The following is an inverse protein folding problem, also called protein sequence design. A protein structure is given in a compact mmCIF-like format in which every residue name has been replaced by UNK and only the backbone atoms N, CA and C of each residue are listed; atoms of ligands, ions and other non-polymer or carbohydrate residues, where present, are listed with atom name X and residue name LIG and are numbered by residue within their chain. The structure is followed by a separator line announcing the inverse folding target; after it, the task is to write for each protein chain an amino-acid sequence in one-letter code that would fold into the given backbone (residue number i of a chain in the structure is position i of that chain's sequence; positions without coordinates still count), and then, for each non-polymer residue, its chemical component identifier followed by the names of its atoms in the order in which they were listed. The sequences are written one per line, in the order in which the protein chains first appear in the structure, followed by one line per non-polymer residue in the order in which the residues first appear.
data_IF_337923029381
#
_entry.id   IF_337923029381
#
_cell.length_a   1.000
_cell.length_b   1.000
_cell.length_c   1.000
_cell.angle_alpha   90.00
_cell.angle_beta   90.00
_cell.angle_gamma   90.00
#
_symmetry.space_group_name_H-M   'P 1'
#
loop_
_entity.id
_entity.type
_entity.pdbx_description
1 polymer ?
#
# COMPACT_ATOMS: atom_id res chain seq x y z
N UNK A 1 -7.09 8.45 48.43
CA UNK A 1 -7.51 7.17 47.75
C UNK A 1 -8.44 8.33 46.67
N UNK A 2 -7.81 8.81 45.31
CA UNK A 2 -8.23 9.83 44.38
C UNK A 2 -9.19 9.23 43.76
N UNK A 3 -10.80 9.81 43.72
CA UNK A 3 -11.84 9.34 42.54
C UNK A 3 -11.63 10.22 41.77
N UNK A 4 -12.11 9.80 40.77
CA UNK A 4 -11.57 10.01 38.78
C UNK A 4 -13.21 10.78 38.79
N UNK A 5 -13.51 12.10 38.63
CA UNK A 5 -14.21 12.60 38.21
C UNK A 5 -14.62 12.32 36.75
N UNK A 6 -16.23 11.93 36.71
CA UNK A 6 -16.71 11.60 35.33
C UNK A 6 -16.89 12.91 34.24
N UNK A 7 -16.13 12.76 33.13
CA UNK A 7 -16.51 13.94 32.00
C UNK A 7 -17.48 13.75 31.31
N UNK A 8 -18.11 15.10 31.38
CA UNK A 8 -19.43 15.83 30.80
C UNK A 8 -19.70 16.14 29.29
N UNK A 9 -20.53 15.74 28.56
CA UNK A 9 -20.75 15.44 27.00
C UNK A 9 -20.95 16.79 27.11
N UNK A 10 -20.32 17.66 26.12
CA UNK A 10 -20.59 19.05 25.75
C UNK A 10 -20.99 18.94 23.97
N UNK A 11 -22.07 18.65 23.68
CA UNK A 11 -23.28 18.40 22.04
C UNK A 11 -23.60 20.03 22.02
N UNK A 12 -23.58 20.61 20.98
CA UNK A 12 -23.72 21.86 20.56
C UNK A 12 -22.80 22.52 20.38
N UNK A 13 -22.34 23.78 19.15
CA UNK A 13 -23.03 24.33 18.17
C UNK A 13 -21.68 24.50 16.98
N UNK A 14 -22.93 24.17 15.69
CA UNK A 14 -23.06 25.06 14.59
C UNK A 14 -23.60 24.43 13.17
N UNK A 15 -25.43 24.52 13.02
CA UNK A 15 -25.54 24.75 11.85
C UNK A 15 -25.76 23.43 10.47
N UNK A 16 -25.12 23.01 11.00
CA UNK A 16 -25.80 21.82 9.64
C UNK A 16 -25.82 20.63 10.73
N UNK A 17 -26.77 19.82 10.07
CA UNK A 17 -27.30 18.46 10.21
C UNK A 17 -25.90 17.80 9.67
N UNK A 18 -25.17 16.45 10.90
CA UNK A 18 -24.61 15.90 10.29
C UNK A 18 -25.78 14.56 9.91
N UNK A 19 -25.33 14.26 8.89
CA UNK A 19 -26.24 12.60 7.87
C UNK A 19 -26.10 11.96 9.42
N UNK A 20 -27.33 11.09 9.32
CA UNK A 20 -27.29 10.05 10.27
C UNK A 20 -25.96 9.07 10.10
N UNK A 21 -25.25 8.42 11.29
CA UNK A 21 -24.70 7.75 10.95
C UNK A 21 -25.90 6.61 10.80
N UNK A 22 -25.95 6.22 9.39
CA UNK A 22 -27.43 5.68 8.95
C UNK A 22 -27.10 3.68 9.44
N UNK A 23 -27.60 3.06 10.39
CA UNK A 23 -27.96 1.86 10.62
C UNK A 23 -28.73 1.63 9.67
N UNK A 24 -28.20 1.24 8.19
CA UNK A 24 -28.47 0.59 7.46
C UNK A 24 -28.00 -0.59 6.68
N UNK A 25 -28.95 -1.66 7.33
CA UNK A 25 -28.17 -2.97 6.90
C UNK A 25 -28.12 -3.42 5.57
N UNK A 26 -28.56 -2.34 4.32
CA UNK A 26 -29.25 -2.13 3.56
C UNK A 26 -27.56 -1.52 2.40
N UNK A 27 -26.35 -1.01 3.21
CA UNK A 27 -25.11 -0.73 2.55
C UNK A 27 -24.29 -1.91 2.18
N UNK A 28 -24.25 -3.05 2.12
CA UNK A 28 -23.79 -4.20 1.90
C UNK A 28 -23.17 -4.53 0.67
N UNK A 29 -23.76 -3.84 -0.91
CA UNK A 29 -23.37 -4.06 -1.80
C UNK A 29 -22.77 -3.07 -2.63
N UNK A 30 -22.77 -1.79 -2.30
CA UNK A 30 -21.92 -0.71 -2.70
C UNK A 30 -20.07 -1.31 -2.37
N UNK A 31 -19.82 -2.30 -3.14
CA UNK A 31 -18.67 -1.90 -3.80
C UNK A 31 -18.48 -1.07 -4.14
N UNK A 32 -17.35 -0.18 -3.51
CA UNK A 32 -16.68 0.82 -4.51
C UNK A 32 -15.44 0.15 -5.23
N UNK A 33 -15.87 -0.24 -6.50
CA UNK A 33 -14.85 -0.38 -7.35
C UNK A 33 -14.04 0.04 -8.20
N UNK A 34 -12.85 0.39 -6.90
CA UNK A 34 -11.38 0.99 -7.73
C UNK A 34 -10.76 0.17 -9.01
N UNK A 35 -11.24 0.72 -9.62
CA UNK A 35 -10.46 -0.02 -11.02
C UNK A 35 -8.92 0.23 -10.72
N UNK A 36 -8.29 -0.71 -10.22
CA UNK A 36 -6.61 -0.54 -10.21
C UNK A 36 -6.12 -1.06 -11.21
N UNK A 37 -5.69 -0.49 -12.17
CA UNK A 37 -4.66 -0.55 -13.08
C UNK A 37 -3.14 -0.94 -12.87
N UNK A 38 -3.36 -2.06 -12.31
CA UNK A 38 -1.90 -2.22 -12.00
C UNK A 38 -1.22 -2.87 -13.43
N UNK A 39 0.22 -2.99 -13.77
CA UNK A 39 1.03 -3.21 -14.86
C UNK A 39 0.83 -4.95 -13.92
N UNK A 40 1.16 -6.04 -15.03
CA UNK A 40 1.87 -7.31 -14.85
C UNK A 40 2.37 -6.99 -13.55
N UNK A 41 2.60 -8.11 -13.04
CA UNK A 41 3.65 -8.80 -12.80
C UNK A 41 4.88 -8.94 -13.35
N UNK A 42 5.75 -8.48 -12.63
CA UNK A 42 7.32 -8.51 -13.27
C UNK A 42 8.21 -9.10 -12.26
N UNK A 43 9.60 -9.96 -12.15
CA UNK A 43 10.60 -9.76 -11.10
C UNK A 43 11.02 -8.46 -10.76
N UNK A 44 11.27 -8.55 -9.09
CA UNK A 44 11.72 -7.10 -8.69
C UNK A 44 12.58 -6.87 -9.55
N UNK A 45 13.75 -7.69 -10.02
CA UNK A 45 15.17 -7.08 -10.49
C UNK A 45 14.38 -6.38 -11.69
N UNK A 46 13.28 -6.49 -12.57
CA UNK A 46 13.07 -5.64 -13.60
C UNK A 46 12.14 -5.03 -13.67
N UNK A 47 12.00 -4.17 -12.49
CA UNK A 47 10.75 -3.21 -12.26
C UNK A 47 11.08 -2.21 -13.04
N UNK A 48 12.17 -1.70 -13.76
CA UNK A 48 12.55 -0.44 -14.36
C UNK A 48 12.29 -1.05 -16.08
N UNK A 49 11.69 -2.11 -16.32
CA UNK A 49 11.46 -1.99 -17.30
C UNK A 49 10.03 -2.05 -17.50
N UNK A 50 8.71 -1.44 -16.50
CA UNK A 50 7.51 -1.11 -16.24
C UNK A 50 7.71 0.47 -17.15
N UNK A 51 6.83 0.38 -18.03
CA UNK A 51 6.28 1.79 -18.53
C UNK A 51 5.87 2.98 -17.58
N UNK A 52 5.13 2.82 -16.68
CA UNK A 52 4.85 3.31 -15.58
C UNK A 52 6.33 3.63 -14.57
N UNK A 53 7.02 3.16 -14.29
CA UNK A 53 8.07 3.44 -13.61
C UNK A 53 8.91 4.40 -13.06
N UNK A 54 8.49 5.71 -14.17
CA UNK A 54 8.93 7.12 -14.18
C UNK A 54 7.79 7.95 -13.43
N UNK A 55 6.64 7.72 -13.37
CA UNK A 55 5.68 8.32 -12.90
C UNK A 55 5.30 8.07 -10.81
N UNK A 56 5.01 9.00 -10.73
CA UNK A 56 4.43 8.73 -9.02
C UNK A 56 3.06 7.99 -9.29
N UNK A 57 2.71 7.06 -7.53
CA UNK A 57 1.96 6.36 -7.71
C UNK A 57 1.90 5.12 -6.67
N UNK A 58 1.15 4.11 -7.26
CA UNK A 58 1.37 2.77 -6.16
C UNK A 58 2.13 1.83 -6.47
N UNK A 59 2.74 0.76 -5.83
CA UNK A 59 3.31 -0.37 -6.26
C UNK A 59 2.87 -1.45 -4.95
N UNK A 60 2.80 -2.49 -5.63
CA UNK A 60 2.57 -3.68 -4.89
C UNK A 60 3.51 -4.84 -4.99
N UNK A 61 4.05 -5.01 -3.95
CA UNK A 61 5.33 -6.20 -3.80
C UNK A 61 4.82 -7.71 -3.45
N UNK A 62 4.88 -8.83 -4.00
CA UNK A 62 4.09 -10.00 -3.71
C UNK A 62 5.24 -11.34 -3.53
N UNK A 63 5.35 -11.83 -2.85
CA UNK A 63 6.05 -13.52 -2.98
C UNK A 63 5.61 -14.44 -3.56
N UNK A 64 5.41 -14.96 -4.60
CA UNK A 64 5.45 -16.46 -5.37
C UNK A 64 6.39 -17.25 -5.41
N UNK A 65 6.06 -18.11 -5.00
CA UNK A 65 6.87 -19.72 -5.04
C UNK A 65 6.75 -20.13 -6.61
N UNK A 66 6.01 -19.49 -6.98
CA UNK A 66 6.06 -20.18 -8.70
C UNK A 66 5.70 -18.74 -9.52
N UNK A 67 5.96 -18.46 -11.00
CA UNK A 67 5.77 -16.97 -11.83
C UNK A 67 4.02 -17.12 -11.30
N UNK A 68 3.65 -16.08 -11.50
CA UNK A 68 2.25 -15.86 -11.15
C UNK A 68 1.81 -15.93 -12.56
N UNK A 69 0.20 -16.54 -12.86
CA UNK A 69 -0.07 -16.92 -13.88
C UNK A 69 -1.81 -16.11 -14.21
N UNK A 70 -2.03 -15.16 -13.08
CA UNK A 70 -3.22 -13.87 -13.04
C UNK A 70 -2.19 -13.01 -12.89
N UNK A 71 -3.58 -12.12 -13.73
CA UNK A 71 -2.88 -10.32 -13.81
C UNK A 71 -2.88 -10.06 -12.46
N UNK A 72 -2.46 -8.62 -11.97
CA UNK A 72 -1.69 -8.74 -10.96
C UNK A 72 -3.69 -7.65 -10.52
N UNK A 73 -3.37 -7.61 -8.88
CA UNK A 73 -4.59 -7.44 -7.94
C UNK A 73 -3.55 -7.10 -6.88
N UNK A 74 -4.22 -5.90 -6.34
CA UNK A 74 -4.27 -5.55 -4.71
C UNK A 74 -4.81 -6.30 -3.58
N UNK A 75 -5.21 -7.29 -4.05
CA UNK A 75 -6.02 -8.29 -3.29
C UNK A 75 -5.17 -10.08 -3.21
N UNK A 76 -3.90 -10.28 -4.36
CA UNK A 76 -3.55 -11.13 -4.42
C UNK A 76 -3.21 -11.91 -3.07
N UNK A 77 -3.13 -13.20 -2.67
CA UNK A 77 -2.60 -13.58 -1.14
C UNK A 77 -1.12 -13.54 -1.06
N UNK A 78 -0.39 -13.23 -1.71
CA UNK A 78 0.83 -13.20 -2.09
C UNK A 78 1.27 -11.91 -1.65
N UNK A 79 0.97 -10.66 -1.86
CA UNK A 79 1.42 -9.49 -1.44
C UNK A 79 1.96 -9.74 0.23
N UNK A 80 2.63 -8.80 0.38
CA UNK A 80 3.96 -8.40 1.40
C UNK A 80 3.96 -7.17 1.60
N UNK A 81 3.67 -6.23 0.75
CA UNK A 81 3.87 -4.65 0.84
C UNK A 81 2.60 -4.09 -0.22
N UNK A 82 2.36 -2.86 0.06
CA UNK A 82 1.84 -2.19 -0.49
C UNK A 82 2.02 -0.90 -0.36
N UNK A 83 2.83 -0.24 -1.27
CA UNK A 83 3.18 1.46 -1.19
C UNK A 83 2.81 2.22 -1.99
N UNK A 84 3.23 3.58 -1.62
CA UNK A 84 2.85 4.32 -2.66
C UNK A 84 4.20 5.73 -2.36
N UNK A 85 4.06 6.67 -4.01
CA UNK A 85 5.15 7.47 -3.73
C UNK A 85 4.64 8.55 -4.62
N UNK A 86 4.09 10.16 -3.65
CA UNK A 86 3.47 11.20 -4.43
C UNK A 86 4.62 12.19 -4.48
N UNK A 87 5.99 11.89 -4.10
CA UNK A 87 6.92 13.17 -4.25
C UNK A 87 8.21 13.03 -5.25
N UNK A 88 8.28 11.81 -5.76
CA UNK A 88 9.35 11.09 -6.54
C UNK A 88 8.30 10.02 -7.46
N UNK A 89 9.32 9.45 -8.67
CA UNK A 89 8.75 8.46 -9.47
C UNK A 89 9.04 6.76 -8.87
N UNK A 90 8.25 5.86 -9.02
CA UNK A 90 7.76 4.12 -8.24
C UNK A 90 9.58 3.92 -8.61
N UNK A 91 10.22 4.04 -9.38
CA UNK A 91 11.26 3.49 -9.80
C UNK A 91 12.25 3.72 -8.81
N UNK A 92 12.81 5.13 -8.42
CA UNK A 92 13.54 5.61 -7.30
C UNK A 92 13.01 4.96 -5.97
N UNK A 93 11.96 4.99 -5.97
CA UNK A 93 11.35 4.42 -4.00
C UNK A 93 11.25 2.96 -4.10
N UNK A 94 10.85 2.07 -5.57
CA UNK A 94 11.89 0.63 -5.18
C UNK A 94 13.29 0.53 -5.28
N UNK A 95 14.26 1.31 -5.71
CA UNK A 95 15.47 1.38 -5.26
C UNK A 95 15.73 1.37 -3.96
N UNK A 96 14.65 2.77 -3.33
CA UNK A 96 15.28 2.64 -1.84
C UNK A 96 14.74 1.69 -1.12
N UNK A 97 13.70 0.87 -1.40
CA UNK A 97 12.85 -0.13 -0.91
C UNK A 97 13.99 -1.22 -0.72
N UNK A 98 14.83 -1.66 -1.98
CA UNK A 98 15.48 -2.88 -2.43
C UNK A 98 17.16 -2.27 -1.52
N UNK A 99 17.71 -1.13 -2.00
CA UNK A 99 18.57 -0.67 -0.55
C UNK A 99 18.47 -1.22 1.02
N UNK A 100 17.56 -0.47 1.48
CA UNK A 100 17.06 -1.13 3.01
C UNK A 100 16.32 -2.70 3.09
N UNK A 101 15.94 -3.42 2.28
CA UNK A 101 15.63 -4.53 1.91
C UNK A 101 16.46 -5.48 1.85
N UNK A 102 17.46 -5.40 0.80
CA UNK A 102 18.58 -5.97 0.40
C UNK A 102 19.84 -5.84 1.19
N UNK A 103 20.69 -4.38 1.27
CA UNK A 103 21.92 -3.68 1.78
C UNK A 103 21.60 -3.08 3.12
N UNK A 104 20.42 -3.30 3.66
CA UNK A 104 20.45 -2.80 5.13
C UNK A 104 20.50 -1.10 5.51
N UNK A 105 20.31 -0.43 4.59
CA UNK A 105 20.60 0.81 4.71
C UNK A 105 19.36 1.94 4.83
N UNK A 106 19.40 3.04 5.88
CA UNK A 106 17.90 2.95 6.31
C UNK A 106 17.61 4.19 5.58
N UNK A 107 16.36 3.52 5.37
CA UNK A 107 15.43 4.70 3.21
C UNK A 107 13.98 4.34 3.37
N UNK A 108 13.91 3.38 4.18
CA UNK A 108 12.22 2.58 3.58
C UNK A 108 11.70 1.63 4.81
N UNK A 109 11.05 2.08 5.09
CA UNK A 109 9.78 1.47 6.45
C UNK A 109 9.80 -0.17 5.67
N UNK A 110 9.07 -0.21 4.91
CA UNK A 110 8.58 -1.42 4.32
C UNK A 110 10.16 -2.48 3.60
N UNK A 111 10.98 -1.55 3.31
CA UNK A 111 12.10 -2.62 3.05
C UNK A 111 13.23 -3.11 4.61
N UNK A 112 13.04 -2.22 5.83
CA UNK A 112 13.07 -2.26 6.63
C UNK A 112 12.28 -4.03 7.30
N UNK A 113 11.21 -3.77 7.04
CA UNK A 113 10.32 -4.51 7.70
C UNK A 113 9.99 -5.78 6.64
N UNK A 114 10.58 -6.01 5.02
CA UNK A 114 11.12 -7.02 4.77
C UNK A 114 12.21 -7.67 4.99
N UNK A 115 13.19 -7.05 4.94
CA UNK A 115 14.35 -7.77 5.79
C UNK A 115 14.66 -8.56 6.73
N UNK A 116 13.44 -8.18 7.73
CA UNK A 116 13.38 -8.50 8.99
C UNK A 116 12.36 -9.43 9.12
N UNK A 117 11.46 -9.50 8.20
CA UNK A 117 10.54 -10.83 8.13
C UNK A 117 11.00 -11.94 6.91
N UNK A 118 11.81 -11.95 6.11
CA UNK A 118 12.08 -12.63 5.17
C UNK A 118 13.68 -12.92 4.68
N UNK A 119 14.36 -12.03 5.46
CA UNK A 119 15.83 -12.31 5.27
C UNK A 119 16.41 -12.56 6.59
N UNK A 120 15.91 -12.43 7.51
CA UNK A 120 16.77 -12.49 9.16
C UNK A 120 17.56 -11.99 8.94
N UNK A 121 17.75 -9.86 8.57
CA UNK A 121 18.47 -8.93 8.52
C UNK A 121 19.90 -9.27 7.86
N UNK A 122 19.61 -10.44 6.94
CA UNK A 122 20.73 -10.89 6.16
C UNK A 122 21.00 -9.55 4.70
N UNK A 123 22.25 -9.54 4.28
CA UNK A 123 22.65 -8.41 2.52
C UNK A 123 22.60 -9.70 1.92
N UNK A 124 22.03 -9.49 1.00
CA UNK A 124 21.49 -9.54 -0.61
C UNK A 124 22.09 -9.54 -1.85
N UNK A 125 23.26 -10.02 -2.93
CA UNK A 125 23.56 -9.28 -3.25
C UNK A 125 22.94 -8.89 -4.75
N UNK A 126 21.90 -9.83 -4.62
CA UNK A 126 20.50 -9.81 -5.69
C UNK A 126 18.91 -10.12 -4.83
N UNK A 127 17.89 -8.97 -5.53
CA UNK A 127 17.10 -9.47 -5.01
C UNK A 127 16.31 -10.72 -4.92
N UNK A 128 15.66 -11.13 -4.01
CA UNK A 128 14.83 -12.67 -4.05
C UNK A 128 14.19 -13.33 -4.93
N UNK A 129 14.37 -14.05 -5.97
CA UNK A 129 14.03 -14.53 -7.49
C UNK A 129 12.81 -14.75 -7.41
N UNK A 130 11.96 -15.17 -5.75
CA UNK A 130 10.48 -15.00 -5.72
C UNK A 130 9.82 -13.64 -5.67
N UNK A 131 10.44 -12.29 -5.51
CA UNK A 131 9.90 -11.35 -5.26
C UNK A 131 9.47 -10.45 -6.63
N UNK A 132 8.16 -10.72 -6.52
CA UNK A 132 7.33 -9.60 -7.72
C UNK A 132 6.74 -8.18 -7.27
N UNK A 133 6.77 -7.25 -8.25
CA UNK A 133 6.06 -6.09 -8.21
C UNK A 133 5.00 -5.79 -9.52
N UNK A 134 4.10 -5.30 -8.93
CA UNK A 134 3.65 -5.08 -9.84
C UNK A 134 3.24 -3.05 -9.38
N UNK A 135 2.69 -2.00 -10.22
CA UNK A 135 2.58 -1.15 -10.01
C UNK A 135 1.75 -0.15 -10.85
N UNK A 136 0.95 1.03 -10.45
CA UNK A 136 -0.03 1.94 -11.10
C UNK A 136 0.74 3.54 -11.04
N UNK A 137 1.42 3.64 -12.05
CA UNK A 137 1.21 4.93 -12.15
C UNK A 137 0.42 6.53 -12.17
N UNK A 138 0.55 6.97 -11.92
CA UNK A 138 -0.52 8.36 -12.06
C UNK A 138 0.08 9.84 -12.59
N UNK A 139 -0.16 9.76 -13.69
CA UNK A 139 0.22 11.23 -14.65
C UNK A 139 -0.45 12.17 -13.74
N UNK A 140 -0.30 13.38 -13.23
CA UNK A 140 -0.80 14.46 -12.48
C UNK A 140 -1.51 15.65 -13.41
N UNK A 141 -2.39 15.83 -13.56
CA UNK A 141 -3.43 16.72 -14.09
C UNK A 141 -3.46 17.84 -12.70
N UNK A 142 -1.95 18.38 -12.32
CA UNK A 142 -1.49 18.94 -11.19
C UNK A 142 -1.49 17.92 -9.97
N UNK A 143 0.04 18.48 -9.82
CA UNK A 143 0.57 17.58 -8.19
C UNK A 143 -0.60 17.38 -7.55
N UNK A 144 -0.64 18.40 -6.31
CA UNK A 144 -1.52 18.11 -5.27
C UNK A 144 -2.65 17.42 -5.49
N UNK A 145 -3.02 17.60 -6.55
CA UNK A 145 -4.91 15.93 -7.08
C UNK A 145 -4.47 14.77 -7.14
N UNK A 146 -3.06 14.70 -7.84
CA UNK A 146 -2.05 13.61 -7.68
C UNK A 146 -1.73 13.08 -6.52
N UNK A 147 -0.80 13.65 -5.55
CA UNK A 147 -0.62 13.50 -4.40
C UNK A 147 -1.81 13.02 -2.88
N UNK A 148 -3.03 13.47 -3.44
CA UNK A 148 -3.50 12.98 -2.35
C UNK A 148 -4.82 11.60 -3.07
N UNK A 149 -4.99 11.84 -4.37
CA UNK A 149 -5.08 10.38 -5.36
C UNK A 149 -4.17 9.64 -4.86
N UNK A 150 -2.95 9.42 -5.07
CA UNK A 150 -2.43 8.19 -4.86
C UNK A 150 -2.13 7.80 -3.50
N UNK A 151 -2.36 8.97 -2.52
CA UNK A 151 -2.35 8.36 -1.13
C UNK A 151 -3.85 7.73 -0.83
N UNK A 152 -5.13 8.28 -1.45
CA UNK A 152 -6.19 7.39 -1.36
C UNK A 152 -6.08 6.22 -2.01
N UNK A 153 -5.51 5.39 -3.27
CA UNK A 153 -5.32 4.56 -3.52
C UNK A 153 -4.36 3.52 -2.52
N UNK A 154 -3.52 3.92 -2.12
CA UNK A 154 -3.30 3.27 -1.35
C UNK A 154 -3.96 2.89 -0.29
N UNK A 155 -4.31 3.53 0.68
CA UNK A 155 -5.02 3.04 1.29
C UNK A 155 -6.51 2.59 1.27
N UNK A 156 -6.91 2.69 -0.75
CA UNK A 156 -8.35 1.70 -0.91
C UNK A 156 -7.65 0.52 -0.28
N UNK A 157 -6.79 0.63 -1.29
CA UNK A 157 -5.53 -1.18 -1.61
C UNK A 157 -5.35 -2.15 -0.73
N UNK A 158 -4.60 -1.14 0.37
CA UNK A 158 -4.74 -1.58 2.06
C UNK A 158 -5.79 -2.51 2.77
N UNK A 159 -6.96 -1.55 2.39
CA UNK A 159 -8.42 -2.05 2.78
C UNK A 159 -9.01 -3.02 2.14
N UNK A 160 -8.82 -2.89 0.79
CA UNK A 160 -9.27 -4.44 0.16
C UNK A 160 -8.51 -5.80 0.39
N UNK A 161 -7.41 -5.38 1.02
CA UNK A 161 -6.81 -6.48 1.28
C UNK A 161 -7.06 -7.37 2.77
N UNK A 162 -7.27 -5.90 3.24
CA UNK A 162 -7.70 -6.28 5.06
C UNK A 162 -8.63 -6.81 4.65
N UNK A 163 -10.25 -6.34 4.43
CA UNK A 163 -11.35 -7.05 4.02
C UNK A 163 -11.42 -8.48 3.65
N UNK A 164 -10.47 -9.11 2.46
CA UNK A 164 -10.37 -10.12 2.31
C UNK A 164 -10.00 -11.34 3.30
N UNK A 165 -9.02 -10.69 3.34
CA UNK A 165 -8.01 -11.63 4.44
C UNK A 165 -7.75 -10.87 5.58
N UNK A 166 -8.94 -10.29 6.54
CA UNK A 166 -8.90 -9.77 8.02
C UNK A 166 -7.67 -9.46 8.90
N UNK A 167 -6.21 -8.91 7.66
CA UNK A 167 -4.96 -8.86 8.25
C UNK A 167 -4.60 -7.87 7.09
N UNK A 168 -3.26 -6.87 7.57
CA UNK A 168 -2.34 -6.20 6.83
C UNK A 168 -1.68 -6.79 6.14
N UNK A 169 -0.99 -6.53 4.50
CA UNK A 169 0.37 -7.34 4.27
C UNK A 169 1.48 -7.27 5.41
N UNK A 170 2.01 -8.09 5.70
CA UNK A 170 3.05 -8.32 6.47
C UNK A 170 3.69 -7.53 6.74
N UNK A 171 4.65 -6.90 5.67
CA UNK A 171 5.24 -5.60 5.75
C UNK A 171 5.09 -4.18 5.89
N UNK A 172 3.41 -4.16 5.94
CA UNK A 172 2.92 -2.96 6.31
C UNK A 172 2.67 -2.70 7.77
N UNK A 173 2.09 -0.80 8.20
CA UNK A 173 1.68 -0.66 9.22
C UNK A 173 0.79 0.04 9.48
N UNK A 174 -0.08 0.17 10.72
CA UNK A 174 -0.83 1.52 10.71
C UNK A 174 -0.29 2.41 11.65
#
# INVERSE_FOLDING_TARGET
MVKFTEIVPVQKIIGRSLPPLCSDANLRNNHMQYDFKLSPWVKFKDYKSLDDCRLPGIYVLARFDSPPSSPASVTAKEIVYIGETTGQDIAKRLYQFGRTAFGRFPAHSGGSKFSDEFLDKRVCEQPPDDLYVAIMGVSPAGAEKASVYIKFLERAAIWLFFQKYNALPRCNSI
#
